data_IF_481520797268
#
_entry.id   IF_481520797268
#
_cell.length_a   1.000
_cell.length_b   1.000
_cell.length_c   1.000
_cell.angle_alpha   90.00
_cell.angle_beta   90.00
_cell.angle_gamma   90.00
#
_symmetry.space_group_name_H-M   'P 1'
#
loop_
_entity.id
_entity.type
_entity.pdbx_description
1 polymer ?
#
# COMPACT_ATOMS: atom_id res chain seq x y z
N UNK A 1 2.30 -3.76 27.99
CA UNK A 1 1.37 -2.86 27.77
C UNK A 1 0.17 -3.16 26.99
N UNK A 2 -0.84 -3.45 26.35
CA UNK A 2 -1.51 -4.56 26.34
C UNK A 2 -1.40 -3.53 24.83
N UNK A 3 -1.75 -5.12 24.13
CA UNK A 3 -1.28 -4.31 22.50
C UNK A 3 -2.54 -3.58 21.53
N UNK A 4 -4.01 -3.94 22.19
CA UNK A 4 -4.93 -3.09 22.41
C UNK A 4 -5.11 -1.52 22.87
N UNK A 5 -4.42 -1.16 23.67
CA UNK A 5 -4.38 -0.13 24.33
C UNK A 5 -2.89 0.96 23.70
N UNK A 6 -1.87 0.20 23.16
CA UNK A 6 -1.39 1.02 22.22
C UNK A 6 -1.96 1.45 20.85
N UNK A 7 -3.15 -0.01 19.73
CA UNK A 7 -3.70 0.93 19.37
C UNK A 7 -4.77 2.13 19.00
N UNK A 8 -5.09 1.97 20.24
CA UNK A 8 -6.25 3.01 20.84
C UNK A 8 -5.25 4.10 20.94
N UNK A 9 -3.94 4.38 21.38
CA UNK A 9 -3.47 5.66 21.59
C UNK A 9 -2.68 5.90 20.21
N UNK A 10 -2.55 5.24 19.26
CA UNK A 10 -2.07 5.91 17.93
C UNK A 10 -3.41 6.23 17.09
N UNK A 11 -4.40 5.54 17.36
CA UNK A 11 -5.52 6.06 16.55
C UNK A 11 -6.17 7.41 17.24
N UNK A 12 -6.13 7.82 18.17
CA UNK A 12 -6.38 8.81 19.55
C UNK A 12 -5.23 9.98 19.05
N UNK A 13 -3.82 9.37 19.16
CA UNK A 13 -2.62 10.65 18.57
C UNK A 13 -3.01 10.91 16.82
N UNK A 14 -3.28 10.18 15.85
CA UNK A 14 -3.96 10.42 14.95
C UNK A 14 -4.81 11.73 14.36
N UNK A 15 -5.94 11.85 15.62
CA UNK A 15 -7.04 12.35 15.47
C UNK A 15 -6.54 13.79 16.29
N UNK A 16 -6.34 13.91 17.05
CA UNK A 16 -5.59 15.06 18.04
C UNK A 16 -5.32 16.32 17.17
N UNK A 17 -4.53 16.12 16.19
CA UNK A 17 -4.06 17.56 15.38
C UNK A 17 -5.47 18.61 14.48
N UNK A 18 -6.89 17.65 15.08
CA UNK A 18 -7.97 18.34 14.35
C UNK A 18 -7.88 19.67 14.72
N UNK A 19 -7.77 20.01 15.57
CA UNK A 19 -8.17 21.07 16.96
C UNK A 19 -7.28 22.80 16.90
N UNK A 20 -6.58 22.83 16.19
CA UNK A 20 -5.81 24.34 16.20
C UNK A 20 -6.09 25.16 15.16
N UNK A 21 -5.91 25.91 14.70
CA UNK A 21 -6.30 27.37 13.86
C UNK A 21 -7.40 27.33 12.86
N UNK A 22 -7.95 28.07 12.76
CA UNK A 22 -8.94 28.91 11.95
C UNK A 22 -7.50 30.05 11.57
N UNK A 23 -6.97 29.75 10.74
CA UNK A 23 -6.53 30.88 10.12
C UNK A 23 -6.88 30.15 8.55
N UNK A 24 -6.88 31.47 7.07
CA UNK A 24 -7.22 31.13 6.01
C UNK A 24 -6.13 29.85 5.16
N UNK A 25 -5.96 28.71 6.37
CA UNK A 25 -5.13 28.02 5.67
C UNK A 25 -5.71 26.94 4.67
N UNK A 26 -5.82 27.07 3.31
CA UNK A 26 -6.36 25.89 2.39
C UNK A 26 -5.99 24.54 3.29
N UNK A 27 -7.37 24.04 3.49
CA UNK A 27 -7.65 23.20 4.09
C UNK A 27 -6.75 21.87 3.49
N UNK A 28 -5.84 21.07 4.47
CA UNK A 28 -5.25 19.45 4.02
C UNK A 28 -6.52 19.04 3.73
N UNK A 29 -5.84 18.18 2.37
CA UNK A 29 -6.80 17.25 1.80
C UNK A 29 -6.52 15.78 2.41
N UNK A 30 -7.57 15.12 2.99
CA UNK A 30 -7.36 13.44 3.51
C UNK A 30 -8.11 12.76 2.69
N UNK A 31 -6.80 11.49 3.12
CA UNK A 31 -7.37 10.83 1.77
C UNK A 31 -7.28 9.15 2.83
N UNK A 32 -8.32 8.31 2.98
CA UNK A 32 -8.95 7.09 3.40
C UNK A 32 -9.46 6.11 2.45
N UNK A 33 -8.05 5.05 1.87
CA UNK A 33 -8.34 4.30 1.46
C UNK A 33 -8.27 2.72 1.82
N UNK A 34 -9.17 1.84 0.97
CA UNK A 34 -9.27 0.26 1.25
C UNK A 34 -9.17 -0.75 -0.07
N UNK A 35 -7.96 -1.29 -0.02
CA UNK A 35 -7.49 -1.63 -1.32
C UNK A 35 -7.90 -3.65 -0.82
N UNK A 36 -8.16 -4.41 -2.11
CA UNK A 36 -8.27 -6.41 -2.02
C UNK A 36 -7.32 -6.46 -3.28
N UNK A 37 -6.22 -7.37 -3.04
CA UNK A 37 -5.28 -7.14 -3.75
C UNK A 37 -5.40 -9.20 -3.87
N UNK A 38 -6.17 -9.87 -5.23
CA UNK A 38 -6.08 -11.34 -5.09
C UNK A 38 -4.72 -11.27 -5.96
N UNK A 39 -4.00 -12.18 -5.34
CA UNK A 39 -2.63 -12.00 -5.78
C UNK A 39 -2.36 -13.88 -6.59
N UNK A 40 -0.80 -13.67 -6.98
CA UNK A 40 -0.45 -15.57 -7.62
C UNK A 40 1.22 -14.98 -6.73
N UNK A 41 1.44 -16.03 -6.24
CA UNK A 41 2.98 -16.05 -5.19
C UNK A 41 3.97 -16.58 -6.83
N UNK A 42 5.22 -16.19 -6.72
CA UNK A 42 6.18 -16.30 -8.01
C UNK A 42 6.74 -17.68 -7.17
N UNK A 43 7.03 -18.86 -8.53
CA UNK A 43 7.32 -19.88 -7.69
C UNK A 43 8.69 -19.74 -8.07
N UNK A 44 9.61 -19.43 -7.58
CA UNK A 44 11.03 -18.80 -6.99
C UNK A 44 12.16 -19.97 -6.37
N UNK A 45 11.20 -21.00 -5.70
CA UNK A 45 12.28 -22.09 -5.60
C UNK A 45 11.22 -23.30 -4.98
N UNK A 46 12.08 -24.60 -4.47
CA UNK A 46 11.08 -25.97 -4.89
C UNK A 46 10.21 -25.65 -3.62
N UNK A 47 10.12 -25.28 -2.45
CA UNK A 47 9.12 -25.17 -1.62
C UNK A 47 7.76 -24.62 -2.00
N UNK A 48 8.11 -22.95 -2.79
CA UNK A 48 6.80 -22.77 -3.04
C UNK A 48 6.32 -23.40 -4.66
N UNK A 49 6.77 -24.92 -4.98
CA UNK A 49 6.30 -25.73 -6.23
C UNK A 49 6.02 -26.38 -5.65
N UNK A 50 5.48 -26.73 -4.89
CA UNK A 50 5.29 -28.65 -3.92
C UNK A 50 6.23 -28.94 -3.68
N UNK A 51 7.44 -28.84 -3.40
CA UNK A 51 8.42 -29.16 -1.87
C UNK A 51 8.18 -29.22 -0.58
N UNK A 52 7.08 -29.07 -0.20
CA UNK A 52 6.21 -28.94 1.00
C UNK A 52 5.58 -30.32 1.65
N UNK A 53 5.18 -30.39 2.39
CA UNK A 53 4.35 -31.73 3.15
C UNK A 53 3.58 -32.15 2.36
N UNK A 54 2.68 -30.85 1.90
CA UNK A 54 1.57 -31.96 1.50
C UNK A 54 1.54 -31.53 -0.32
N UNK A 55 3.10 -31.42 -0.79
CA UNK A 55 3.24 -31.61 -2.39
C UNK A 55 2.71 -30.60 -3.18
N UNK A 56 2.15 -29.60 -2.71
CA UNK A 56 0.97 -28.66 -2.89
C UNK A 56 1.94 -27.16 -3.34
N UNK A 57 1.53 -26.93 -4.85
CA UNK A 57 1.87 -25.64 -5.09
C UNK A 57 1.11 -24.05 -4.03
N UNK A 58 2.17 -23.46 -3.86
CA UNK A 58 1.73 -22.03 -3.50
C UNK A 58 1.08 -20.91 -4.55
N UNK A 59 0.34 -21.03 -4.84
CA UNK A 59 0.01 -20.20 -6.07
C UNK A 59 -0.72 -18.82 -5.41
N UNK A 60 -1.61 -18.50 -4.55
CA UNK A 60 -2.06 -17.66 -4.38
C UNK A 60 -2.21 -17.16 -2.54
N UNK A 61 -2.30 -15.52 -2.88
CA UNK A 61 -2.37 -14.52 -1.84
C UNK A 61 -3.37 -13.94 -1.84
N UNK A 62 -4.18 -13.41 -1.17
CA UNK A 62 -5.38 -12.22 -0.71
C UNK A 62 -4.47 -11.69 -0.02
N UNK A 63 -4.55 -10.34 -0.32
CA UNK A 63 -3.83 -9.04 0.89
C UNK A 63 -5.39 -7.83 0.61
N UNK A 64 -5.26 -7.37 1.61
CA UNK A 64 -6.19 -6.27 1.95
C UNK A 64 -5.65 -5.44 3.19
N UNK A 65 -5.94 -4.82 2.37
CA UNK A 65 -5.01 -2.95 2.58
C UNK A 65 -6.12 -1.55 3.47
N UNK A 66 -5.68 -1.05 4.57
CA UNK A 66 -6.48 0.11 5.05
C UNK A 66 -5.27 1.24 5.24
N UNK A 67 -5.57 2.23 4.70
CA UNK A 67 -4.30 3.22 4.07
C UNK A 67 -4.86 4.85 4.60
N UNK A 68 -3.97 5.58 4.79
CA UNK A 68 -4.34 6.77 5.54
C UNK A 68 -3.05 8.07 4.88
N UNK A 69 -3.71 8.60 4.26
CA UNK A 69 -3.23 9.58 3.50
C UNK A 69 -3.38 11.13 3.73
N UNK A 70 -2.22 11.84 3.39
CA UNK A 70 -2.55 13.44 3.12
C UNK A 70 -1.64 13.61 1.84
N UNK A 71 -2.57 14.95 2.06
CA UNK A 71 -1.89 15.81 0.61
C UNK A 71 -1.60 17.19 0.76
N UNK A 72 -0.41 17.81 0.55
CA UNK A 72 0.12 19.07 1.04
C UNK A 72 -0.41 20.22 0.36
N UNK A 73 -1.10 21.29 0.52
CA UNK A 73 -2.16 22.60 -0.63
C UNK A 73 -1.21 22.65 -1.79
N UNK A 74 0.05 22.75 -1.53
CA UNK A 74 1.50 23.27 -3.04
C UNK A 74 0.93 21.76 -3.90
N UNK A 75 0.39 20.91 -3.46
CA UNK A 75 0.42 19.71 -4.32
C UNK A 75 -0.61 19.84 -4.79
N UNK A 76 -1.95 20.36 -4.25
CA UNK A 76 -3.20 20.50 -4.83
C UNK A 76 -3.69 21.85 -5.70
N UNK A 77 -2.74 22.96 -6.02
CA UNK A 77 -2.56 23.82 -6.49
C UNK A 77 -2.51 23.55 -8.29
N UNK A 78 -3.22 23.64 -9.21
CA UNK A 78 -2.91 23.85 -10.45
C UNK A 78 -1.92 24.00 -10.80
N UNK A 79 -1.29 23.16 -11.98
CA UNK A 79 0.22 23.29 -12.41
C UNK A 79 1.16 23.47 -11.57
N UNK A 80 1.41 22.38 -10.50
CA UNK A 80 2.20 22.11 -9.48
C UNK A 80 2.59 20.93 -9.75
N UNK A 81 4.44 20.88 -9.85
CA UNK A 81 4.95 19.85 -10.44
C UNK A 81 4.79 18.49 -10.18
N UNK A 82 4.37 18.93 -8.03
CA UNK A 82 4.15 17.60 -7.72
C UNK A 82 2.39 17.08 -7.37
N UNK A 83 1.80 17.92 -8.36
CA UNK A 83 -0.39 17.94 -8.74
C UNK A 83 -0.66 16.85 -8.20
N UNK A 84 -1.38 16.25 -7.15
CA UNK A 84 -1.86 15.13 -7.15
C UNK A 84 -0.86 14.17 -5.96
N UNK A 85 0.03 14.21 -5.85
CA UNK A 85 1.20 13.75 -4.67
C UNK A 85 0.27 13.42 -3.29
N UNK A 86 0.38 12.14 -3.16
CA UNK A 86 -0.13 11.80 -1.93
C UNK A 86 1.15 11.39 -0.82
N UNK A 87 1.18 10.81 0.91
CA UNK A 87 2.18 10.29 1.11
C UNK A 87 1.05 9.84 2.40
N UNK A 88 1.63 8.64 3.47
CA UNK A 88 0.71 8.50 4.31
C UNK A 88 1.26 6.89 5.09
N UNK A 89 0.48 6.60 5.68
CA UNK A 89 0.84 5.08 6.19
C UNK A 89 -0.26 3.98 5.99
N UNK A 90 0.12 3.02 6.10
CA UNK A 90 -0.60 2.12 5.53
C UNK A 90 -0.75 0.40 6.28
N UNK A 91 -1.75 -0.03 6.60
CA UNK A 91 -1.66 -1.62 7.20
C UNK A 91 -2.35 -2.58 6.07
N UNK A 92 -1.77 -3.74 6.14
CA UNK A 92 -2.21 -4.96 5.06
C UNK A 92 -2.08 -5.62 5.81
N UNK A 93 -3.09 -7.00 5.30
CA UNK A 93 -2.65 -8.28 5.86
C UNK A 93 -3.00 -9.07 4.89
N UNK A 94 -2.53 -9.88 4.72
CA UNK A 94 -1.98 -10.83 3.78
C UNK A 94 -2.50 -12.03 3.99
N UNK A 95 -3.40 -12.87 3.25
CA UNK A 95 -3.97 -14.24 3.49
C UNK A 95 -2.56 -15.44 2.66
N UNK A 96 -1.78 -15.78 2.71
CA UNK A 96 -1.29 -17.30 2.41
C UNK A 96 -1.95 -18.32 3.03
N UNK A 97 -1.20 -19.29 3.08
CA UNK A 97 -1.49 -20.28 3.39
C UNK A 97 -0.92 -20.80 5.08
N UNK A 98 -0.81 -22.06 6.03
CA UNK A 98 -0.33 -22.51 7.05
C UNK A 98 1.02 -22.30 7.16
N UNK A 99 1.95 -22.74 5.87
CA UNK A 99 2.94 -22.66 5.80
C UNK A 99 3.79 -21.12 5.73
N UNK A 100 2.89 -20.09 5.60
CA UNK A 100 3.92 -18.80 5.84
C UNK A 100 2.94 -18.31 6.85
N UNK A 101 1.51 -18.54 7.21
CA UNK A 101 0.62 -17.50 7.86
C UNK A 101 0.31 -17.01 7.11
N UNK A 102 -0.33 -15.75 7.92
CA UNK A 102 -1.12 -14.74 7.86
C UNK A 102 -0.70 -13.21 8.07
N UNK A 103 0.96 -12.98 7.66
CA UNK A 103 1.47 -11.71 8.70
C UNK A 103 0.63 -10.37 7.92
N UNK A 104 1.07 -9.13 8.69
CA UNK A 104 0.31 -8.02 8.96
C UNK A 104 1.62 -6.88 8.49
N UNK A 105 1.15 -6.54 7.76
CA UNK A 105 2.43 -5.25 7.14
C UNK A 105 2.21 -3.97 7.99
N UNK A 106 2.96 -3.42 8.05
CA UNK A 106 3.01 -1.90 8.72
C UNK A 106 3.19 -1.00 7.52
N UNK A 107 3.30 0.21 7.00
CA UNK A 107 4.18 0.31 5.78
C UNK A 107 4.10 2.19 5.78
N UNK A 108 4.87 2.62 5.21
CA UNK A 108 4.86 4.39 4.64
C UNK A 108 4.53 4.03 3.60
N UNK A 109 3.55 4.97 2.47
CA UNK A 109 3.81 5.38 1.07
C UNK A 109 3.48 6.79 0.43
N UNK A 110 4.02 6.25 -0.59
CA UNK A 110 3.40 7.70 -1.53
C UNK A 110 3.44 7.27 -2.66
N UNK A 111 2.33 8.00 -3.25
CA UNK A 111 1.93 8.14 -4.58
C UNK A 111 1.53 9.46 -5.54
N UNK A 112 1.51 9.08 -6.49
CA UNK A 112 1.35 10.35 -7.59
C UNK A 112 0.65 9.93 -8.67
N UNK A 113 -0.22 11.04 -9.52
CA UNK A 113 -0.51 10.82 -11.12
C UNK A 113 0.45 10.91 -11.81
N UNK A 114 0.90 9.88 -12.89
CA UNK A 114 1.96 9.60 -14.04
C UNK A 114 1.10 10.37 -15.08
N UNK A 115 0.02 10.13 -15.49
CA UNK A 115 -0.75 10.60 -16.83
C UNK A 115 -2.61 10.71 -16.43
N UNK A 116 -2.50 12.23 -16.53
CA UNK A 116 -3.89 12.64 -16.46
C UNK A 116 -4.69 12.27 -17.99
N UNK A 117 -5.22 11.44 -18.22
CA UNK A 117 -5.92 11.06 -19.31
C UNK A 117 -7.31 12.26 -19.20
N UNK A 118 -8.10 12.51 -18.34
CA UNK A 118 -9.08 13.21 -18.05
C UNK A 118 -9.45 14.06 -16.66
N UNK A 119 -10.19 14.74 -16.49
CA UNK A 119 -10.32 15.86 -14.86
C UNK A 119 -10.74 14.45 -14.37
N UNK A 120 -11.18 12.96 -14.56
CA UNK A 120 -11.59 11.74 -13.82
C UNK A 120 -11.10 10.73 -13.59
N UNK A 121 -10.14 10.31 -14.65
CA UNK A 121 -9.42 9.41 -14.87
C UNK A 121 -7.53 9.51 -15.32
N UNK A 122 -7.12 9.47 -14.55
CA UNK A 122 -5.32 9.24 -14.21
C UNK A 122 -4.70 7.61 -14.22
N UNK A 123 -3.98 7.74 -14.49
CA UNK A 123 -2.66 6.76 -14.35
C UNK A 123 -1.76 7.09 -13.33
N UNK A 124 -1.96 6.39 -12.33
CA UNK A 124 -0.93 6.24 -11.13
C UNK A 124 -0.40 5.28 -10.85
N UNK A 125 0.74 5.95 -9.74
CA UNK A 125 1.67 5.10 -9.07
C UNK A 125 1.73 5.28 -7.62
N UNK A 126 1.69 4.02 -7.34
CA UNK A 126 1.99 4.20 -5.43
C UNK A 126 3.52 3.48 -4.87
N UNK A 127 4.10 3.66 -4.69
CA UNK A 127 5.03 2.62 -3.56
C UNK A 127 4.76 2.22 -2.18
N UNK A 128 5.06 1.43 -1.50
CA UNK A 128 5.08 1.04 -0.40
C UNK A 128 6.19 0.74 0.19
N UNK A 129 6.45 1.40 1.92
CA UNK A 129 7.98 0.53 2.24
C UNK A 129 7.58 0.03 3.61
N UNK A 130 7.74 -0.90 4.01
CA UNK A 130 7.83 -1.33 5.61
C UNK A 130 7.89 -2.45 6.26
N UNK A 131 7.50 -3.03 7.15
CA UNK A 131 7.71 -4.23 7.84
C UNK A 131 6.20 -5.12 7.61
N UNK A 132 6.64 -6.77 7.41
CA UNK A 132 5.32 -7.40 7.95
C UNK A 132 6.02 -8.66 8.75
N UNK A 133 5.19 -8.67 9.88
CA UNK A 133 4.82 -9.40 11.26
C UNK A 133 4.75 -10.54 11.11
N UNK A 134 4.68 -12.01 11.87
CA UNK A 134 3.54 -12.78 12.07
C UNK A 134 3.71 -14.06 11.22
N UNK A 135 4.86 -14.04 10.73
CA UNK A 135 4.94 -14.92 9.71
C UNK A 135 5.54 -16.52 10.17
N UNK A 136 4.84 -18.20 9.80
CA UNK A 136 5.61 -18.69 10.08
C UNK A 136 6.75 -19.08 9.53
N UNK A 137 7.67 -18.52 10.44
CA UNK A 137 9.27 -18.82 9.61
C UNK A 137 9.90 -20.34 9.59
N UNK A 138 10.80 -20.29 8.86
CA UNK A 138 12.03 -21.64 9.12
C UNK A 138 11.88 -22.05 10.16
N UNK A 139 11.77 -23.10 10.95
CA UNK A 139 12.02 -23.61 11.90
C UNK A 139 12.40 -25.08 11.52
N UNK A 140 13.50 -25.57 12.42
CA UNK A 140 13.99 -27.03 11.89
C UNK A 140 13.26 -28.50 12.63
N UNK A 141 12.19 -28.09 13.30
CA UNK A 141 11.38 -29.45 13.88
C UNK A 141 10.32 -29.05 13.42
N UNK A 142 9.51 -27.77 12.71
CA UNK A 142 8.11 -27.45 13.11
C UNK A 142 7.30 -27.19 11.69
N UNK A 143 8.73 -26.49 10.63
CA UNK A 143 8.68 -25.94 9.16
C UNK A 143 9.95 -25.84 8.66
N UNK A 144 10.41 -27.16 8.46
CA UNK A 144 12.05 -27.03 7.88
C UNK A 144 12.22 -26.89 6.64
N UNK A 145 10.78 -27.36 5.64
CA UNK A 145 10.92 -27.02 4.50
C UNK A 145 10.98 -25.42 4.14
N UNK A 146 10.19 -24.37 5.16
CA UNK A 146 10.27 -22.89 4.37
C UNK A 146 11.66 -22.70 4.14
N UNK A 147 12.10 -22.80 3.30
CA UNK A 147 13.30 -21.85 2.57
C UNK A 147 13.03 -20.12 1.95
N UNK A 148 11.94 -19.68 2.63
CA UNK A 148 11.61 -18.18 1.62
C UNK A 148 11.94 -17.10 2.96
N UNK A 149 11.25 -17.89 4.12
CA UNK A 149 11.27 -16.73 5.34
C UNK A 149 11.64 -17.76 6.63
N UNK A 150 12.84 -17.04 6.37
CA UNK A 150 13.85 -17.28 8.14
C UNK A 150 13.66 -16.93 9.01
N UNK A 151 12.48 -15.65 9.23
CA UNK A 151 12.29 -14.51 10.25
C UNK A 151 11.16 -14.45 10.42
N UNK A 152 10.46 -14.15 11.50
CA UNK A 152 9.43 -13.52 12.07
C UNK A 152 8.96 -12.12 11.86
N UNK A 153 10.09 -11.33 10.98
CA UNK A 153 9.97 -10.15 10.90
C UNK A 153 10.36 -9.77 9.31
N UNK A 154 10.44 -9.41 8.33
CA UNK A 154 10.56 -9.26 7.11
C UNK A 154 10.32 -7.87 6.67
N UNK A 155 11.24 -6.87 5.53
CA UNK A 155 10.66 -6.10 4.94
C UNK A 155 9.78 -6.10 4.03
N UNK A 156 8.73 -5.28 3.77
CA UNK A 156 7.70 -5.29 3.34
C UNK A 156 8.14 -3.71 1.80
N UNK A 157 7.90 -4.67 0.92
CA UNK A 157 8.25 -3.72 -0.48
C UNK A 157 6.76 -3.66 -1.24
N UNK A 158 6.18 -2.88 -1.89
CA UNK A 158 5.41 -3.01 -2.70
C UNK A 158 4.96 -1.84 -3.59
N UNK A 159 4.90 -2.13 -4.74
CA UNK A 159 4.65 -0.92 -6.05
C UNK A 159 3.57 -1.21 -6.75
N UNK A 160 2.69 -0.47 -6.83
CA UNK A 160 1.58 -0.37 -7.88
C UNK A 160 1.73 0.52 -8.96
N UNK A 161 0.86 0.15 -9.91
CA UNK A 161 0.17 0.99 -11.19
C UNK A 161 -0.77 0.85 -11.12
N UNK A 162 -2.11 1.67 -10.81
CA UNK A 162 -2.96 1.97 -11.26
C UNK A 162 -4.21 3.04 -11.83
N UNK A 163 -5.26 2.94 -12.62
CA UNK A 163 -6.38 3.95 -12.96
C UNK A 163 -6.79 4.21 -11.78
N UNK A 164 -7.02 5.34 -11.41
CA UNK A 164 -7.85 6.02 -10.41
C UNK A 164 -9.14 6.87 -11.62
N UNK A 165 -10.44 6.24 -11.43
CA UNK A 165 -11.61 7.08 -12.00
C UNK A 165 -12.21 7.78 -10.58
N UNK A 166 -12.11 9.15 -10.81
CA UNK A 166 -12.85 9.62 -9.89
C UNK A 166 -14.63 9.83 -9.74
N UNK A 167 -15.42 9.38 -9.13
CA UNK A 167 -16.40 9.09 -9.33
C UNK A 167 -17.47 10.67 -8.64
N UNK A 168 -16.56 11.00 -7.51
CA UNK A 168 -17.57 11.53 -6.66
C UNK A 168 -16.06 12.71 -6.32
N UNK A 169 -16.38 13.83 -6.27
CA UNK A 169 -16.13 14.64 -5.18
C UNK A 169 -14.84 14.06 -3.71
N UNK A 170 -15.78 12.98 -3.53
CA UNK A 170 -15.43 12.44 -2.20
C UNK A 170 -14.76 10.57 -2.35
N UNK A 171 -15.14 9.63 -3.23
CA UNK A 171 -15.07 8.88 -3.14
C UNK A 171 -14.66 8.43 -5.65
N UNK A 172 -13.43 7.57 -4.99
CA UNK A 172 -12.55 7.25 -6.49
C UNK A 172 -12.45 5.77 -6.09
N UNK A 173 -12.62 4.97 -7.62
CA UNK A 173 -12.68 3.76 -7.51
C UNK A 173 -10.83 3.21 -8.31
N UNK A 174 -10.03 2.77 -7.45
CA UNK A 174 -8.68 2.30 -8.29
C UNK A 174 -9.01 0.66 -8.63
N UNK A 175 -8.05 0.37 -9.71
CA UNK A 175 -7.90 -0.64 -10.60
C UNK A 175 -6.63 -0.47 -11.21
N UNK A 176 -5.76 -1.62 -10.74
CA UNK A 176 -4.44 -1.53 -11.35
C UNK A 176 -3.76 -3.17 -10.99
N UNK A 177 -2.60 -2.72 -10.46
CA UNK A 177 -1.72 -3.99 -10.38
C UNK A 177 -0.64 -3.68 -9.49
N UNK A 178 -0.26 -4.87 -8.52
CA UNK A 178 0.74 -4.53 -7.26
C UNK A 178 1.94 -5.96 -7.41
N UNK A 179 2.99 -5.27 -7.41
CA UNK A 179 3.99 -5.69 -7.08
C UNK A 179 4.63 -6.01 -5.64
N UNK A 180 4.37 -7.38 -4.54
CA UNK A 180 4.84 -7.38 -3.69
C UNK A 180 6.48 -8.37 -3.40
N UNK A 181 7.08 -7.64 -2.48
CA UNK A 181 8.32 -8.83 -2.21
C UNK A 181 8.63 -8.34 -0.57
N UNK A 182 8.53 -9.88 -0.03
CA UNK A 182 9.28 -9.83 1.48
C UNK A 182 10.08 -10.45 1.49
N UNK A 183 11.31 -10.26 2.55
CA UNK A 183 12.33 -10.74 2.59
C UNK A 183 13.17 -9.47 3.93
N UNK A 184 13.94 -10.83 4.79
CA UNK A 184 14.91 -9.84 6.06
C UNK A 184 16.30 -9.66 5.73
N UNK A 185 16.55 -9.28 4.20
CA UNK A 185 17.81 -9.14 3.79
C UNK A 185 18.91 -9.64 4.53
N UNK A 186 18.57 -10.85 4.19
CA UNK A 186 19.59 -12.37 4.82
C UNK A 186 20.07 -12.24 6.34
N UNK A 187 19.50 -11.58 7.11
CA UNK A 187 20.13 -10.97 9.17
C UNK A 187 19.92 -12.49 9.25
N UNK A 188 18.93 -13.59 8.48
CA UNK A 188 18.41 -14.76 9.31
C UNK A 188 18.36 -15.64 7.72
N UNK A 189 18.82 -17.14 8.11
CA UNK A 189 18.65 -17.96 6.96
C UNK A 189 17.76 -18.81 7.28
N UNK A 190 16.87 -19.87 6.74
CA UNK A 190 17.21 -19.61 5.06
C UNK A 190 16.19 -18.16 4.40
N UNK A 191 16.91 -17.19 3.96
CA UNK A 191 15.83 -16.29 3.22
C UNK A 191 15.68 -15.59 1.31
N UNK A 192 15.18 -16.55 1.15
CA UNK A 192 15.13 -16.74 -0.64
C UNK A 192 13.96 -15.71 -1.04
N UNK A 193 13.45 -15.03 -0.16
CA UNK A 193 12.06 -14.05 -0.21
C UNK A 193 11.19 -14.53 -0.90
N UNK A 194 9.98 -13.91 -0.70
CA UNK A 194 8.49 -13.91 -0.97
C UNK A 194 8.28 -13.08 -2.44
N UNK A 195 7.85 -13.46 -3.45
CA UNK A 195 7.35 -12.15 -3.97
C UNK A 195 5.84 -12.74 -4.65
N UNK A 196 5.33 -11.40 -4.78
CA UNK A 196 3.76 -11.86 -5.63
C UNK A 196 3.83 -10.60 -6.61
N UNK A 197 1.97 -11.10 -7.21
CA UNK A 197 1.64 -10.32 -7.99
C UNK A 197 0.33 -10.05 -8.18
N UNK A 198 -0.58 -8.99 -8.08
CA UNK A 198 -1.97 -8.95 -8.24
C UNK A 198 -1.94 -8.24 -8.78
N UNK A 199 -4.04 -8.01 -8.66
CA UNK A 199 -4.89 -7.06 -9.24
C UNK A 199 -5.46 -6.78 -7.95
N UNK A 200 -5.37 -5.16 -7.99
CA UNK A 200 -5.47 -4.28 -7.15
C UNK A 200 -6.58 -3.49 -7.48
N UNK A 201 -7.92 -4.09 -6.60
CA UNK A 201 -8.80 -3.29 -6.35
C UNK A 201 -9.82 -2.51 -5.65
N UNK A 202 -9.97 -1.18 -5.64
CA UNK A 202 -9.84 -0.43 -4.39
C UNK A 202 -10.47 0.81 -4.08
N UNK A 203 -11.32 1.47 -3.04
CA UNK A 203 -12.02 2.63 -2.67
C UNK A 203 -11.52 3.45 -1.90
N UNK A 204 -10.99 5.07 -2.36
CA UNK A 204 -10.46 6.33 -1.65
C UNK A 204 -11.46 7.07 -1.28
N UNK A 205 -12.03 7.11 -0.04
CA UNK A 205 -12.41 8.37 0.52
C UNK A 205 -11.81 9.69 0.33
N UNK A 206 -12.41 10.87 0.52
CA UNK A 206 -11.31 12.09 0.11
C UNK A 206 -11.94 13.12 1.37
N UNK A 207 -11.31 13.71 2.30
CA UNK A 207 -12.28 14.86 2.97
C UNK A 207 -11.47 16.33 2.42
N UNK A 208 -12.13 17.11 2.23
CA UNK A 208 -11.53 18.53 2.11
C UNK A 208 -11.41 18.51 0.27
N UNK A 209 -11.38 17.32 -0.46
CA UNK A 209 -11.13 17.39 -1.63
C UNK A 209 -11.89 18.55 -2.39
N UNK A 210 -11.15 19.16 -3.65
CA UNK A 210 -11.91 20.29 -3.99
C UNK A 210 -11.81 19.65 -5.53
N UNK A 211 -13.23 19.95 -5.96
CA UNK A 211 -12.89 19.43 -7.96
C UNK A 211 -12.20 20.42 -8.58
N UNK A 212 -11.66 19.77 -9.36
CA UNK A 212 -11.01 20.34 -10.46
C UNK A 212 -11.94 21.53 -11.04
N UNK A 213 -11.46 22.63 -11.67
CA UNK A 213 -12.04 23.99 -12.61
C UNK A 213 -12.34 23.06 -13.41
N UNK A 214 -13.43 23.40 -13.58
CA UNK A 214 -14.45 23.57 -15.08
C UNK A 214 -13.41 23.36 -16.66
N UNK A 215 -12.87 24.80 -16.01
CA UNK A 215 -12.06 25.36 -17.44
C UNK A 215 -10.81 24.31 -17.59
N UNK A 216 -9.55 24.34 -18.44
CA UNK A 216 -8.71 23.62 -18.53
C UNK A 216 -7.38 24.91 -17.85
N UNK A 217 -6.78 25.05 -16.79
CA UNK A 217 -6.02 25.89 -16.48
C UNK A 217 -4.35 25.71 -17.85
N UNK A 218 -4.57 26.51 -18.68
CA UNK A 218 -3.38 26.43 -19.55
C UNK A 218 -2.03 26.49 -18.72
N UNK A 219 -1.33 25.53 -19.30
CA UNK A 219 0.15 26.02 -19.01
C UNK A 219 0.60 26.92 -19.37
N UNK A 220 1.53 28.66 -18.74
CA UNK A 220 2.13 29.29 -19.42
C UNK A 220 2.68 28.28 -19.90
N UNK A 221 3.72 28.12 -20.91
CA UNK A 221 5.18 27.40 -21.32
C UNK A 221 6.14 28.61 -21.25
N UNK A 222 7.15 28.21 -20.24
CA UNK A 222 8.18 28.70 -20.14
C UNK A 222 8.73 29.31 -21.16
N UNK A 223 8.97 30.19 -22.01
CA UNK A 223 10.33 30.42 -22.79
C UNK A 223 11.64 29.75 -22.62
N UNK A 224 11.92 29.11 -23.52
CA UNK A 224 12.93 28.50 -23.52
C UNK A 224 14.28 29.28 -23.75
#
# INVERSE_FOLDING_TARGET
>A
MNLRILVAYIVIACILPIYSQEQDSLKTVHRIAADAVPATIFHTNDFLRGGNEETRTMNHDMTFTLKYAFMNHDEVRPGSIHQGAYQGVGLARHEFNRWLSNPISVYLFQGAPIINFSRRVSLNYEWNLGMAFGWNAYDEETNPENKVIGSKVTAYIDVDMYLRWMMSQYLDFNAGFSLSHFSNGNTTYPNLGLNTCGIRLGLAYYINRQMPPATPVVRESYPS
#
